data_IF_834410999262
#
_entry.id   IF_834410999262
#
_cell.length_a   1.000
_cell.length_b   1.000
_cell.length_c   1.000
_cell.angle_alpha   90.00
_cell.angle_beta   90.00
_cell.angle_gamma   90.00
#
_symmetry.space_group_name_H-M   'P 1'
#
loop_
_entity.id
_entity.type
_entity.pdbx_description
1 polymer ?
#
# COMPACT_ATOMS: atom_id res chain seq x y z
N UNK A 1 -21.27 5.43 -3.08
CA UNK A 1 -20.13 4.57 -3.29
C UNK A 1 -19.64 4.14 -4.82
N UNK A 2 -18.67 4.70 -5.25
CA UNK A 2 -18.28 3.96 -6.62
C UNK A 2 -17.88 2.73 -6.66
N UNK A 3 -18.16 1.43 -6.92
CA UNK A 3 -18.04 0.15 -7.01
C UNK A 3 -17.38 0.05 -7.50
N UNK A 4 -15.54 0.19 -6.99
CA UNK A 4 -14.44 0.07 -8.06
C UNK A 4 -14.91 -1.77 -8.70
N UNK A 5 -15.23 -1.72 -9.75
CA UNK A 5 -14.72 -2.97 -10.83
C UNK A 5 -13.60 -3.89 -10.49
N UNK A 6 -13.91 -5.43 -9.95
CA UNK A 6 -13.15 -6.09 -9.48
C UNK A 6 -11.53 -6.41 -10.84
N UNK A 7 -10.81 -6.41 -10.74
CA UNK A 7 -9.29 -6.86 -11.33
C UNK A 7 -10.13 -7.95 -12.62
N UNK A 8 -10.16 -7.57 -13.58
CA UNK A 8 -10.16 -9.08 -14.33
C UNK A 8 -8.60 -9.40 -14.80
N UNK A 9 -8.87 -11.06 -14.56
CA UNK A 9 -7.21 -11.41 -15.30
C UNK A 9 -7.61 -12.69 -15.95
N UNK A 10 -7.01 -12.83 -17.25
CA UNK A 10 -6.67 -14.24 -18.02
C UNK A 10 -6.26 -15.07 -17.59
N UNK A 11 -5.97 -16.10 -17.12
CA UNK A 11 -4.99 -17.41 -16.72
C UNK A 11 -4.89 -18.36 -18.00
N UNK A 12 -3.64 -18.08 -18.52
CA UNK A 12 -3.77 -19.08 -19.81
C UNK A 12 -2.30 -20.36 -20.07
N UNK A 13 -2.53 -21.07 -20.73
CA UNK A 13 -1.59 -22.03 -20.90
C UNK A 13 -1.31 -22.53 -22.36
N UNK A 14 -0.06 -21.25 -22.73
CA UNK A 14 0.02 -21.33 -24.58
C UNK A 14 0.68 -22.71 -24.68
N UNK A 15 0.47 -23.01 -26.27
CA UNK A 15 0.92 -24.52 -26.53
C UNK A 15 0.48 -25.68 -26.09
N UNK A 16 1.08 -26.83 -26.37
CA UNK A 16 0.97 -28.07 -25.94
C UNK A 16 1.04 -28.79 -24.53
N UNK A 17 1.09 -27.54 -23.19
CA UNK A 17 1.83 -27.45 -22.28
C UNK A 17 0.50 -28.10 -21.09
N UNK A 18 0.31 -29.38 -20.57
CA UNK A 18 -0.70 -30.00 -20.02
C UNK A 18 -0.84 -29.79 -18.67
N UNK A 19 0.59 -29.30 -18.23
CA UNK A 19 0.36 -28.76 -16.33
C UNK A 19 -0.82 -28.04 -16.46
N UNK A 20 -1.59 -28.41 -16.07
CA UNK A 20 -2.86 -27.05 -15.76
C UNK A 20 -3.08 -26.95 -13.71
N UNK A 21 -2.32 -28.08 -13.25
CA UNK A 21 -2.46 -27.94 -11.64
C UNK A 21 -2.18 -26.37 -11.16
N UNK A 22 -0.80 -26.09 -11.51
CA UNK A 22 -0.17 -24.55 -10.87
C UNK A 22 -1.41 -23.66 -11.40
N UNK A 23 -2.17 -23.32 -12.62
CA UNK A 23 -2.30 -22.17 -13.12
C UNK A 23 -3.61 -22.36 -13.01
N UNK A 24 -4.77 -23.61 -11.64
CA UNK A 24 -5.72 -23.37 -11.55
C UNK A 24 -5.57 -23.33 -9.91
N UNK A 25 -4.35 -23.11 -9.39
CA UNK A 25 -4.33 -22.76 -7.66
C UNK A 25 -4.09 -21.37 -7.87
N UNK A 26 -3.53 -20.91 -8.61
CA UNK A 26 -3.26 -19.82 -8.88
C UNK A 26 -4.50 -18.64 -9.35
N UNK A 27 -5.13 -19.57 -10.33
CA UNK A 27 -6.92 -18.90 -10.40
C UNK A 27 -8.06 -19.03 -9.25
N UNK A 28 -7.96 -20.06 -8.49
CA UNK A 28 -8.26 -19.78 -6.78
C UNK A 28 -7.92 -19.27 -6.34
N UNK A 29 -6.67 -18.90 -6.01
CA UNK A 29 -6.40 -18.17 -4.84
C UNK A 29 -6.09 -16.25 -5.22
N UNK A 30 -6.59 -16.43 -7.08
CA UNK A 30 -6.60 -14.62 -7.19
C UNK A 30 -8.51 -14.10 -7.10
N UNK A 31 -9.06 -15.59 -7.05
CA UNK A 31 -10.56 -15.36 -6.62
C UNK A 31 -10.75 -14.72 -5.07
N UNK A 32 -9.95 -16.03 -4.37
CA UNK A 32 -10.35 -15.69 -3.05
C UNK A 32 -9.32 -14.22 -2.46
N UNK A 33 -8.77 -13.33 -3.48
CA UNK A 33 -8.29 -11.73 -3.59
C UNK A 33 -9.05 -11.32 -4.20
N UNK A 34 -10.31 -11.80 -4.27
CA UNK A 34 -11.34 -10.32 -4.81
C UNK A 34 -11.33 -10.13 -6.00
N UNK A 35 -10.21 -11.05 -7.13
CA UNK A 35 -10.38 -10.77 -8.57
C UNK A 35 -11.33 -11.72 -9.42
N UNK A 36 -11.49 -11.56 -10.57
CA UNK A 36 -12.63 -12.19 -11.24
C UNK A 36 -11.66 -12.56 -12.85
N UNK A 37 -11.34 -14.30 -12.61
CA UNK A 37 -10.53 -14.96 -13.00
C UNK A 37 -11.20 -15.63 -14.35
N UNK A 38 -10.86 -15.31 -15.85
CA UNK A 38 -10.69 -16.17 -16.75
C UNK A 38 -9.46 -17.47 -16.55
N UNK A 39 -9.74 -18.76 -16.97
CA UNK A 39 -9.11 -19.47 -17.16
C UNK A 39 -9.28 -19.79 -18.93
N UNK A 40 -8.43 -19.89 -19.67
CA UNK A 40 -8.71 -20.01 -21.21
C UNK A 40 -8.49 -21.97 -21.32
N UNK A 41 -8.41 -22.79 -20.25
CA UNK A 41 -8.02 -24.00 -20.33
C UNK A 41 -6.25 -24.34 -21.13
N UNK A 42 -6.28 -25.41 -21.39
CA UNK A 42 -4.91 -25.97 -21.76
C UNK A 42 -5.18 -25.61 -23.66
N UNK A 43 -4.05 -25.86 -24.55
CA UNK A 43 -3.34 -26.53 -25.95
C UNK A 43 -4.28 -24.93 -26.52
N UNK A 44 -4.21 -23.35 -25.97
CA UNK A 44 -4.27 -22.36 -26.53
C UNK A 44 -3.24 -21.69 -27.31
N UNK A 45 -3.19 -21.44 -28.55
CA UNK A 45 -2.25 -20.31 -29.72
C UNK A 45 -2.19 -18.99 -28.96
N UNK A 46 -1.07 -18.48 -28.84
CA UNK A 46 -0.98 -17.10 -28.80
C UNK A 46 -2.03 -16.18 -29.29
N UNK A 47 -2.35 -16.39 -30.46
CA UNK A 47 -3.18 -15.27 -30.79
C UNK A 47 -4.90 -15.93 -30.40
N UNK A 48 -5.35 -17.28 -30.11
CA UNK A 48 -6.78 -17.26 -28.87
C UNK A 48 -6.23 -16.80 -27.81
N UNK A 49 -5.07 -16.43 -27.08
CA UNK A 49 -4.80 -16.12 -25.91
C UNK A 49 -5.08 -13.94 -26.06
N UNK A 50 -4.76 -14.05 -26.86
CA UNK A 50 -4.75 -12.36 -27.54
C UNK A 50 -6.43 -12.06 -27.45
N UNK A 51 -6.99 -12.80 -28.54
CA UNK A 51 -8.13 -12.74 -28.99
C UNK A 51 -8.95 -13.08 -27.38
N UNK A 52 -9.05 -13.94 -26.97
CA UNK A 52 -9.76 -13.99 -25.32
C UNK A 52 -9.47 -13.11 -24.94
N UNK A 53 -8.19 -12.42 -24.44
CA UNK A 53 -7.67 -11.27 -22.95
C UNK A 53 -8.66 -10.07 -23.80
N UNK A 54 -8.93 -9.51 -25.76
CA UNK A 54 -9.20 -8.82 -25.50
C UNK A 54 -11.13 -8.42 -25.90
N UNK A 55 -11.43 -9.70 -25.94
CA UNK A 55 -13.03 -10.13 -25.45
C UNK A 55 -13.50 -10.36 -24.30
N UNK A 56 -12.76 -10.72 -23.54
CA UNK A 56 -13.19 -10.57 -22.20
C UNK A 56 -12.69 -8.98 -21.36
N UNK A 57 -12.46 -8.38 -21.96
CA UNK A 57 -11.97 -6.67 -21.35
C UNK A 57 -11.29 -7.23 -20.58
N UNK A 58 -9.98 -8.15 -20.31
CA UNK A 58 -9.08 -8.08 -18.87
C UNK A 58 -8.01 -6.80 -19.02
N UNK A 59 -7.80 -6.69 -17.34
CA UNK A 59 -6.72 -6.01 -17.00
C UNK A 59 -5.37 -6.31 -17.22
N UNK A 60 -5.15 -7.93 -16.90
CA UNK A 60 -3.99 -8.61 -17.18
C UNK A 60 -3.74 -10.04 -17.74
N UNK A 61 -2.96 -10.57 -18.54
CA UNK A 61 -3.12 -11.75 -18.57
C UNK A 61 -2.04 -12.61 -17.79
N UNK A 62 -1.98 -13.61 -17.46
CA UNK A 62 -1.07 -14.64 -16.40
C UNK A 62 -0.69 -15.75 -17.29
N UNK A 63 0.06 -15.74 -17.87
CA UNK A 63 1.00 -17.14 -18.35
C UNK A 63 1.34 -18.12 -18.28
N UNK A 64 1.10 -19.39 -17.99
CA UNK A 64 1.80 -20.73 -16.78
C UNK A 64 2.14 -21.64 -18.03
N UNK A 65 3.44 -21.74 -17.75
CA UNK A 65 4.50 -22.77 -18.37
C UNK A 65 5.37 -23.62 -17.90
N UNK A 66 5.04 -25.06 -17.84
CA UNK A 66 6.20 -26.01 -17.43
C UNK A 66 6.55 -26.79 -17.99
N UNK A 67 6.71 -26.75 -19.41
CA UNK A 67 6.96 -27.27 -20.60
C UNK A 67 8.39 -26.56 -21.29
N UNK A 68 8.99 -25.98 -20.34
CA UNK A 68 10.46 -24.91 -20.94
C UNK A 68 10.07 -24.25 -22.00
N UNK A 69 8.47 -24.00 -22.87
CA UNK A 69 8.45 -23.36 -24.10
C UNK A 69 8.45 -22.08 -24.17
N UNK A 70 8.56 -21.42 -22.58
CA UNK A 70 8.79 -20.30 -22.09
C UNK A 70 9.09 -19.14 -23.16
N UNK A 71 10.21 -18.82 -23.09
CA UNK A 71 11.04 -18.55 -24.37
C UNK A 71 10.17 -17.95 -25.63
N UNK A 72 9.70 -19.00 -26.29
CA UNK A 72 8.97 -19.24 -27.61
C UNK A 72 7.76 -18.59 -27.67
N UNK A 73 7.20 -19.03 -26.09
CA UNK A 73 5.41 -18.95 -26.17
C UNK A 73 5.48 -17.86 -25.45
N UNK A 74 5.87 -17.29 -24.65
CA UNK A 74 5.46 -15.97 -24.32
C UNK A 74 5.60 -14.52 -24.81
N UNK A 75 6.80 -14.34 -25.48
CA UNK A 75 7.09 -13.12 -26.41
C UNK A 75 5.99 -13.13 -27.72
N UNK A 76 5.42 -14.30 -27.99
CA UNK A 76 4.65 -14.85 -29.21
C UNK A 76 3.13 -14.21 -28.75
N UNK A 77 2.96 -14.24 -27.49
CA UNK A 77 1.87 -13.59 -27.39
C UNK A 77 1.47 -12.16 -26.49
N UNK A 78 2.61 -11.84 -26.82
CA UNK A 78 2.79 -10.14 -26.30
C UNK A 78 3.03 -9.07 -27.75
N UNK A 79 3.60 -10.27 -29.24
CA UNK A 79 4.07 -9.67 -30.06
C UNK A 79 2.32 -10.32 -30.85
N UNK A 80 1.15 -10.88 -30.62
CA UNK A 80 -0.04 -10.97 -30.97
C UNK A 80 -0.69 -9.97 -30.37
N UNK A 81 -0.52 -9.17 -29.21
CA UNK A 81 -1.40 -8.47 -28.69
C UNK A 81 -0.77 -7.30 -29.61
N UNK A 82 0.37 -6.82 -29.55
CA UNK A 82 0.45 -5.85 -30.65
C UNK A 82 -0.28 -5.96 -31.69
N UNK A 83 0.00 -6.95 -32.62
CA UNK A 83 -0.78 -7.19 -33.83
C UNK A 83 -2.02 -6.79 -33.48
N UNK A 84 -2.89 -6.68 -32.43
CA UNK A 84 -4.05 -6.70 -32.44
C UNK A 84 -4.39 -5.36 -31.74
N UNK A 85 -3.98 -4.24 -31.20
CA UNK A 85 -4.09 -3.10 -31.12
C UNK A 85 -4.20 -3.03 -29.64
N UNK A 86 -3.77 -4.26 -28.74
CA UNK A 86 -3.79 -4.17 -27.28
C UNK A 86 -2.91 -4.59 -26.40
N UNK A 87 -1.72 -4.01 -26.76
CA UNK A 87 -0.26 -3.65 -25.87
C UNK A 87 -0.35 -3.50 -24.85
N UNK A 88 -0.85 -2.42 -24.40
CA UNK A 88 -1.51 -2.16 -23.17
C UNK A 88 -2.08 -3.08 -21.87
N UNK A 89 -2.84 -4.07 -22.43
CA UNK A 89 -2.40 -5.70 -21.73
C UNK A 89 -1.30 -5.80 -20.89
N UNK A 90 -1.36 -5.87 -20.07
CA UNK A 90 0.20 -6.24 -19.26
C UNK A 90 0.08 -7.61 -19.35
N UNK A 91 1.33 -8.33 -19.64
CA UNK A 91 1.54 -9.86 -19.16
C UNK A 91 2.48 -10.27 -18.55
N UNK A 92 2.30 -11.14 -17.60
CA UNK A 92 2.86 -11.50 -16.99
C UNK A 92 3.26 -13.26 -16.65
N UNK A 93 3.86 -13.93 -16.45
CA UNK A 93 4.32 -15.18 -16.78
C UNK A 93 4.89 -15.70 -15.13
N UNK A 94 4.82 -17.40 -15.29
CA UNK A 94 5.30 -18.37 -14.13
C UNK A 94 4.92 -19.25 -14.47
N UNK A 95 5.77 -20.39 -13.41
CA UNK A 95 5.75 -22.43 -13.75
C UNK A 95 7.24 -22.16 -13.68
N UNK A 96 7.97 -23.22 -14.10
CA UNK A 96 9.69 -23.79 -14.27
C UNK A 96 10.43 -22.96 -14.95
N UNK A 97 10.91 -21.54 -14.71
CA UNK A 97 11.25 -21.34 -15.51
C UNK A 97 12.31 -20.68 -14.78
N UNK A 98 13.72 -20.96 -15.77
CA UNK A 98 15.10 -20.73 -15.28
C UNK A 98 15.32 -19.33 -15.02
N UNK A 99 16.21 -18.92 -13.72
CA UNK A 99 16.58 -17.63 -13.70
C UNK A 99 17.07 -17.27 -14.85
N UNK A 100 18.14 -17.63 -15.57
CA UNK A 100 18.58 -16.67 -16.55
C UNK A 100 17.83 -16.58 -17.34
N UNK A 101 16.39 -16.85 -18.15
CA UNK A 101 15.40 -16.41 -18.76
C UNK A 101 14.76 -15.73 -18.96
N UNK A 102 14.60 -15.15 -17.35
CA UNK A 102 14.26 -14.04 -16.94
C UNK A 102 14.47 -12.87 -17.29
N UNK A 103 15.30 -12.50 -17.38
CA UNK A 103 15.99 -10.71 -18.39
C UNK A 103 15.70 -10.99 -19.75
N UNK A 104 15.92 -12.41 -20.78
CA UNK A 104 15.04 -12.49 -22.10
C UNK A 104 13.56 -11.79 -21.89
N UNK A 105 12.83 -12.76 -21.37
CA UNK A 105 11.08 -12.74 -21.13
C UNK A 105 10.89 -10.98 -20.36
N UNK A 106 11.39 -10.84 -20.17
CA UNK A 106 11.24 -9.12 -19.86
C UNK A 106 11.60 -8.21 -21.00
N UNK A 107 12.67 -8.44 -21.49
CA UNK A 107 12.87 -7.55 -22.82
C UNK A 107 12.37 -7.57 -23.62
N UNK A 108 11.92 -8.90 -23.84
CA UNK A 108 10.44 -9.29 -24.83
C UNK A 108 9.17 -8.76 -24.15
N UNK A 109 8.51 -7.96 -23.58
CA UNK A 109 7.22 -7.33 -23.01
C UNK A 109 6.94 -8.61 -21.71
N UNK A 110 7.39 -9.15 -20.92
CA UNK A 110 6.85 -9.94 -20.28
C UNK A 110 7.04 -9.08 -18.96
N UNK A 111 6.24 -8.40 -17.94
CA UNK A 111 6.29 -7.42 -17.12
C UNK A 111 6.59 -8.00 -15.57
N UNK A 112 6.66 -9.37 -15.76
CA UNK A 112 6.79 -10.18 -14.22
C UNK A 112 7.01 -11.53 -14.40
N UNK A 113 8.27 -12.04 -13.90
CA UNK A 113 7.94 -13.47 -13.65
C UNK A 113 7.74 -14.20 -12.51
N UNK A 114 7.12 -15.11 -12.17
CA UNK A 114 7.41 -15.84 -11.45
C UNK A 114 7.15 -17.44 -11.30
N UNK A 115 8.46 -17.77 -10.51
CA UNK A 115 9.09 -18.85 -10.50
C UNK A 115 8.29 -19.92 -9.53
N UNK A 116 8.46 -21.14 -9.90
CA UNK A 116 7.70 -22.30 -8.93
C UNK A 116 8.38 -22.07 -7.12
N UNK A 117 7.28 -21.93 -7.31
CA UNK A 117 7.54 -21.49 -4.94
C UNK A 117 7.02 -20.17 -4.83
N UNK A 118 6.83 -19.41 -5.57
CA UNK A 118 6.26 -18.30 -5.62
C UNK A 118 5.14 -18.18 -4.74
N UNK A 119 4.91 -17.60 -3.62
CA UNK A 119 3.55 -17.21 -2.49
C UNK A 119 2.22 -16.87 -3.64
N UNK A 120 1.14 -17.34 -3.35
CA UNK A 120 0.17 -17.18 -4.24
C UNK A 120 -0.39 -15.78 -3.83
N UNK A 121 0.04 -15.03 -2.92
CA UNK A 121 -0.59 -13.73 -2.24
C UNK A 121 0.16 -12.95 -3.11
N UNK A 122 1.77 -13.22 -3.22
CA UNK A 122 2.51 -12.18 -3.35
C UNK A 122 2.18 -11.53 -5.31
N UNK A 123 1.38 -13.06 -5.86
CA UNK A 123 1.10 -12.30 -7.09
C UNK A 123 -0.43 -11.86 -7.59
N UNK A 124 -0.84 -12.05 -6.44
CA UNK A 124 -2.02 -10.89 -5.98
C UNK A 124 -1.98 -9.95 -6.08
N UNK A 125 -0.80 -9.26 -4.99
CA UNK A 125 -0.82 -8.08 -4.45
C UNK A 125 0.09 -7.82 -5.57
N UNK A 126 0.98 -8.31 -6.37
CA UNK A 126 1.44 -7.59 -7.39
C UNK A 126 0.56 -7.14 -8.59
N UNK A 127 -0.19 -8.15 -8.95
CA UNK A 127 -1.46 -7.78 -10.00
C UNK A 127 -2.29 -6.11 -9.61
N UNK A 128 -2.46 -6.52 -8.20
CA UNK A 128 -3.47 -5.01 -7.68
C UNK A 128 -2.42 -3.73 -7.82
N UNK A 129 -1.42 -3.65 -7.53
CA UNK A 129 -0.19 -3.13 -8.02
C UNK A 129 0.36 -2.77 -9.09
N UNK A 130 0.11 -3.43 -9.91
CA UNK A 130 0.20 -3.64 -11.53
C UNK A 130 -1.04 -2.37 -12.49
N UNK A 131 -2.23 -3.12 -12.23
CA UNK A 131 -3.73 -2.83 -12.94
C UNK A 131 -3.67 -1.34 -11.87
N UNK A 132 -4.12 -1.34 -10.62
CA UNK A 132 -4.90 0.37 -10.32
C UNK A 132 -3.16 1.14 -10.40
N UNK A 133 -1.84 0.76 -10.54
CA UNK A 133 -0.94 1.84 -10.32
C UNK A 133 -1.12 2.72 -9.12
N UNK A 134 -1.28 2.09 -8.07
CA UNK A 134 -2.27 2.95 -6.90
C UNK A 134 -1.08 3.86 -6.53
N UNK A 135 -1.42 4.52 -6.69
CA UNK A 135 -1.07 6.29 -6.89
C UNK A 135 -1.07 6.40 -4.85
N UNK A 136 -0.40 5.85 -4.42
CA UNK A 136 0.10 6.34 -2.53
C UNK A 136 -0.38 7.56 -2.55
N UNK A 137 -2.38 8.21 -2.28
CA UNK A 137 -2.29 9.45 -2.80
C UNK A 137 -1.42 10.31 -1.60
N UNK A 138 -0.55 11.40 -2.01
CA UNK A 138 0.39 11.65 -1.36
C UNK A 138 -0.07 12.58 -0.56
N UNK A 139 0.13 12.45 0.60
CA UNK A 139 -0.52 13.30 2.32
C UNK A 139 -0.84 14.47 1.86
N UNK A 140 -1.26 14.79 2.45
CA UNK A 140 -2.06 17.23 1.64
C UNK A 140 -0.53 17.47 1.77
N UNK A 141 -0.11 17.68 3.68
CA UNK A 141 1.00 18.54 4.13
C UNK A 141 1.34 17.74 5.43
N UNK A 142 2.49 17.78 5.95
CA UNK A 142 2.56 17.85 7.20
C UNK A 142 1.70 18.40 8.24
N UNK A 143 0.83 17.45 8.85
CA UNK A 143 -0.37 17.99 9.79
C UNK A 143 0.33 18.97 11.35
N UNK A 144 1.51 18.40 11.81
CA UNK A 144 1.80 18.69 12.84
C UNK A 144 3.31 17.72 13.58
N UNK A 145 3.92 18.12 14.38
CA UNK A 145 5.07 17.86 14.74
C UNK A 145 4.88 17.10 16.11
N UNK A 146 4.54 16.12 17.11
CA UNK A 146 4.57 16.14 18.49
C UNK A 146 5.72 16.38 18.91
N UNK A 147 6.07 16.67 20.25
CA UNK A 147 7.57 16.64 20.46
C UNK A 147 7.20 16.00 22.41
N UNK A 148 7.64 15.11 22.69
CA UNK A 148 7.07 14.92 24.41
C UNK A 148 7.73 15.81 25.24
N UNK A 149 6.98 16.21 26.21
CA UNK A 149 7.90 16.83 27.07
C UNK A 149 7.55 16.82 28.39
N UNK A 150 8.27 16.62 29.51
CA UNK A 150 8.19 16.26 30.98
C UNK A 150 6.83 17.87 31.25
N UNK A 151 7.34 19.22 31.10
CA UNK A 151 6.45 19.83 31.65
C UNK A 151 5.75 20.97 30.32
N UNK A 152 4.82 21.62 29.83
CA UNK A 152 4.48 22.32 29.08
C UNK A 152 4.88 23.63 29.48
N UNK A 153 4.57 24.18 30.59
CA UNK A 153 4.47 25.96 31.26
C UNK A 153 6.46 25.59 31.28
N UNK A 154 7.16 24.71 31.71
CA UNK A 154 8.21 25.23 31.76
C UNK A 154 9.14 25.48 30.25
N UNK A 155 8.58 24.75 29.67
CA UNK A 155 9.65 24.43 27.67
C UNK A 155 8.92 25.46 26.58
N UNK A 156 7.46 25.70 27.30
CA UNK A 156 7.17 26.68 26.44
C UNK A 156 7.40 28.20 26.24
N UNK A 157 7.94 28.51 26.80
CA UNK A 157 8.77 30.16 27.05
C UNK A 157 9.95 29.87 25.81
N UNK A 158 10.65 28.58 26.08
CA UNK A 158 11.66 28.51 24.33
C UNK A 158 10.87 28.88 23.42
N UNK A 159 9.92 27.98 22.89
CA UNK A 159 8.83 28.22 21.94
C UNK A 159 8.39 29.56 21.49
N UNK A 160 7.99 30.25 22.37
CA UNK A 160 7.22 31.46 22.21
C UNK A 160 8.72 32.57 22.10
N UNK A 161 9.46 32.60 23.27
CA UNK A 161 10.27 33.98 23.46
C UNK A 161 11.22 33.62 22.57
N UNK A 162 12.26 32.30 22.16
CA UNK A 162 13.53 32.36 21.49
C UNK A 162 12.91 31.77 20.23
N UNK A 163 12.22 31.23 19.95
CA UNK A 163 11.98 30.74 18.74
C UNK A 163 11.21 31.57 17.86
N UNK A 164 10.02 32.39 18.54
CA UNK A 164 8.65 33.28 18.42
C UNK A 164 7.64 32.53 18.04
N UNK A 165 7.79 31.19 18.40
CA UNK A 165 6.14 30.92 17.92
C UNK A 165 4.87 31.49 18.39
N UNK A 166 3.93 31.50 17.90
CA UNK A 166 2.47 31.42 18.54
C UNK A 166 1.93 30.41 19.34
N UNK A 167 1.61 30.54 20.68
CA UNK A 167 0.66 29.57 21.23
C UNK A 167 -0.56 29.74 20.81
N UNK A 168 -1.62 28.95 20.13
CA UNK A 168 -2.67 28.99 19.41
C UNK A 168 -3.63 28.75 20.82
N UNK A 169 -3.53 27.30 21.34
CA UNK A 169 -4.23 26.77 22.55
C UNK A 169 -3.29 26.01 23.24
N UNK A 170 -4.17 25.80 24.50
CA UNK A 170 -3.39 24.36 25.60
C UNK A 170 -4.80 23.49 25.74
N UNK A 171 -4.73 21.95 25.67
CA UNK A 171 -6.09 21.18 25.39
C UNK A 171 -5.72 20.16 26.66
N UNK A 172 -6.38 19.74 27.39
CA UNK A 172 -6.02 18.12 28.01
C UNK A 172 -7.08 17.00 27.21
N UNK A 173 -6.81 16.25 26.40
CA UNK A 173 -6.89 14.79 25.32
C UNK A 173 -7.13 13.79 26.46
N UNK A 174 -8.31 13.84 27.18
CA UNK A 174 -8.60 12.78 28.17
C UNK A 174 -8.31 11.32 27.91
N UNK A 175 -8.62 10.94 26.41
CA UNK A 175 -8.55 9.95 26.23
C UNK A 175 -7.04 9.19 25.91
N UNK A 176 -6.25 9.95 25.32
CA UNK A 176 -4.77 10.60 25.20
C UNK A 176 -3.81 9.85 26.57
N UNK A 177 -4.47 11.07 27.62
CA UNK A 177 -4.10 10.98 29.15
C UNK A 177 -2.81 12.06 28.67
N UNK A 178 -2.80 13.06 28.11
CA UNK A 178 -1.86 14.07 27.90
C UNK A 178 -2.88 15.13 27.72
N UNK A 179 -1.89 16.24 28.43
CA UNK A 179 -1.72 18.09 28.02
C UNK A 179 -1.08 18.46 26.91
N UNK A 180 -1.74 18.98 25.82
CA UNK A 180 -1.38 19.46 24.43
C UNK A 180 -0.87 21.21 24.33
N UNK A 181 -0.35 21.39 23.80
CA UNK A 181 -0.03 22.66 23.79
C UNK A 181 -0.05 22.94 22.30
N UNK A 182 -0.35 23.79 21.45
CA UNK A 182 -0.73 23.97 20.09
C UNK A 182 -0.06 25.23 19.40
N UNK A 183 1.24 24.50 18.83
CA UNK A 183 2.14 26.26 18.45
C UNK A 183 2.37 26.13 16.90
N UNK A 184 1.81 27.98 16.20
CA UNK A 184 1.35 27.71 14.86
C UNK A 184 3.06 27.74 14.08
N UNK A 185 3.53 27.30 13.11
CA UNK A 185 4.04 27.27 12.40
C UNK A 185 3.39 27.24 11.17
N UNK A 186 3.36 28.45 9.53
CA UNK A 186 3.09 28.04 8.50
C UNK A 186 1.94 27.12 8.29
N UNK A 187 1.48 26.47 7.37
CA UNK A 187 0.63 25.80 7.38
C UNK A 187 0.72 23.94 8.20
N UNK A 188 1.76 24.05 9.36
CA UNK A 188 1.43 23.34 10.27
C UNK A 188 2.16 23.68 11.58
N UNK A 189 2.12 22.52 12.73
CA UNK A 189 2.01 22.65 14.03
C UNK A 189 2.72 22.15 14.84
N UNK A 190 3.69 22.87 15.79
CA UNK A 190 4.42 22.07 16.65
C UNK A 190 3.41 21.65 17.96
N UNK A 191 3.31 20.86 18.68
CA UNK A 191 2.48 20.05 19.02
C UNK A 191 3.65 19.36 20.88
N UNK A 192 3.50 20.65 21.65
CA UNK A 192 3.51 20.01 23.48
C UNK A 192 3.47 18.95 23.71
N UNK A 193 3.79 17.74 24.21
CA UNK A 193 2.48 16.70 24.63
C UNK A 193 3.39 16.32 25.95
N UNK A 194 2.71 16.95 26.82
CA UNK A 194 2.89 16.71 28.91
C UNK A 194 2.10 15.80 29.00
N UNK A 195 2.39 14.41 29.92
CA UNK A 195 2.05 13.33 30.16
C UNK A 195 1.09 13.46 31.29
N UNK A 196 -0.19 13.60 31.32
CA UNK A 196 -1.35 13.64 32.53
C UNK A 196 -1.23 12.71 33.49
N UNK A 197 -1.04 11.22 33.09
CA UNK A 197 -0.36 10.37 33.85
C UNK A 197 0.67 9.45 33.72
N UNK A 198 1.16 8.19 34.52
CA UNK A 198 2.40 7.39 34.56
C UNK A 198 1.51 6.14 33.18
N UNK A 199 0.50 6.44 33.07
CA UNK A 199 -0.04 5.32 32.06
C UNK A 199 -0.12 5.94 30.26
N UNK A 200 0.21 7.15 30.30
CA UNK A 200 0.38 7.79 29.37
C UNK A 200 0.99 7.10 28.36
N UNK A 201 1.04 7.11 27.09
CA UNK A 201 2.18 6.83 25.75
C UNK A 201 2.84 7.73 26.12
N UNK A 202 2.89 9.16 25.96
CA UNK A 202 3.55 10.17 26.34
C UNK A 202 4.78 9.83 27.59
N UNK A 203 4.32 9.33 28.92
CA UNK A 203 4.98 8.87 29.73
C UNK A 203 6.10 7.62 29.33
N UNK A 204 5.82 6.77 28.77
CA UNK A 204 6.33 5.67 28.47
C UNK A 204 7.25 5.71 27.42
N UNK A 205 7.27 6.98 26.98
CA UNK A 205 8.39 7.25 25.57
C UNK A 205 9.20 8.10 26.26
N UNK A 206 8.98 9.13 27.05
CA UNK A 206 9.69 10.28 27.98
C UNK A 206 10.73 9.20 28.88
N UNK A 207 10.22 7.77 29.45
CA UNK A 207 10.85 7.29 30.34
C UNK A 207 12.20 6.13 29.60
N UNK A 208 11.66 5.99 28.27
CA UNK A 208 12.85 5.01 27.29
C UNK A 208 13.97 5.98 27.01
N UNK A 209 13.05 7.26 26.24
CA UNK A 209 14.00 7.82 25.49
C UNK A 209 14.51 9.38 25.68
N UNK A 210 13.87 10.01 26.79
CA UNK A 210 13.28 11.53 27.26
C UNK A 210 12.97 11.94 26.53
N UNK A 211 13.04 13.55 26.90
CA UNK A 211 12.15 14.58 25.87
C UNK A 211 12.54 14.69 24.22
N UNK A 212 12.09 15.01 23.65
CA UNK A 212 12.41 15.16 22.18
C UNK A 212 10.84 14.75 21.07
N UNK A 213 11.10 14.41 19.73
CA UNK A 213 10.38 14.29 18.74
C UNK A 213 9.73 12.98 19.07
N UNK A 214 8.47 12.87 19.41
CA UNK A 214 7.35 11.62 19.22
C UNK A 214 7.12 11.15 17.97
N UNK A 215 6.68 12.30 17.09
CA UNK A 215 6.08 11.69 16.12
C UNK A 215 5.73 13.11 15.01
N UNK A 216 5.01 12.56 13.90
CA UNK A 216 5.07 13.33 12.57
C UNK A 216 3.80 12.87 12.14
N UNK A 217 2.91 14.24 12.28
CA UNK A 217 1.85 13.71 11.26
C UNK A 217 1.38 14.08 10.22
N UNK A 218 0.50 13.54 9.14
CA UNK A 218 0.39 13.38 8.14
C UNK A 218 -1.38 13.51 7.54
N UNK A 219 -1.29 14.68 7.22
CA UNK A 219 -2.66 14.84 6.61
C UNK A 219 -3.35 14.07 5.28
N UNK A 220 -4.32 13.63 5.42
CA UNK A 220 -5.11 12.42 4.61
C UNK A 220 -6.15 12.87 4.05
N UNK A 221 -7.26 12.81 3.31
CA UNK A 221 -8.11 13.04 2.85
C UNK A 221 -9.26 11.79 3.21
N UNK A 222 -9.06 10.75 3.43
CA UNK A 222 -9.85 9.49 3.57
C UNK A 222 -8.84 8.49 4.54
N UNK A 223 -9.03 8.47 5.91
CA UNK A 223 -7.81 7.47 6.79
C UNK A 223 -8.27 6.43 6.49
N UNK A 224 -9.79 5.92 5.86
CA UNK A 224 -10.26 4.58 6.58
C UNK A 224 -9.52 3.78 4.98
N UNK A 225 -9.53 4.69 3.90
CA UNK A 225 -8.99 3.96 2.70
C UNK A 225 -7.72 4.10 2.84
N UNK A 226 -7.58 4.65 3.42
CA UNK A 226 -5.75 4.81 3.27
C UNK A 226 -5.27 3.28 4.40
N UNK A 227 -5.75 3.43 5.45
CA UNK A 227 -5.29 2.04 6.52
C UNK A 227 -5.84 0.89 5.91
N UNK A 228 -6.83 0.75 5.18
CA UNK A 228 -7.30 -0.45 4.35
C UNK A 228 -6.23 -0.31 3.41
N UNK A 229 -5.65 0.34 2.40
CA UNK A 229 -4.49 0.32 1.53
C UNK A 229 -3.49 -0.04 1.94
N UNK A 230 -2.70 0.12 3.00
CA UNK A 230 -1.48 0.10 4.67
C UNK A 230 -1.24 -1.39 4.77
N UNK A 231 -2.85 -1.85 4.92
CA UNK A 231 -3.11 -3.30 5.29
C UNK A 231 -3.08 -4.48 4.11
N UNK A 232 -3.77 -4.22 2.84
CA UNK A 232 -3.65 -5.06 1.41
C UNK A 232 -2.21 -4.92 1.24
N UNK A 233 -1.13 -3.84 1.68
CA UNK A 233 0.26 -3.85 1.16
C UNK A 233 0.89 -4.56 2.80
N UNK A 234 0.56 -5.31 3.54
CA UNK A 234 0.92 -5.71 4.64
C UNK A 234 2.33 -4.47 5.30
N UNK A 235 1.54 -3.49 5.35
CA UNK A 235 2.39 -2.36 6.06
C UNK A 235 1.59 -2.50 7.54
N UNK A 236 3.08 -2.71 8.11
CA UNK A 236 2.78 -2.95 10.11
C UNK A 236 1.85 -1.60 10.52
N UNK A 237 0.69 -1.33 11.11
CA UNK A 237 -0.21 -1.00 11.66
C UNK A 237 -0.37 -0.91 13.56
N UNK A 238 0.04 0.47 14.36
CA UNK A 238 -0.45 0.13 15.55
C UNK A 238 -1.97 0.40 15.90
N UNK A 239 -2.84 1.11 14.69
CA UNK A 239 -4.13 1.15 15.32
C UNK A 239 -4.70 0.68 14.06
N UNK A 240 -5.61 -0.28 13.79
CA UNK A 240 -5.69 -0.92 12.19
C UNK A 240 -7.15 -0.06 12.12
N UNK A 241 -8.07 0.65 13.03
CA UNK A 241 -9.25 1.36 12.71
C UNK A 241 -8.58 3.03 13.15
N UNK A 242 -9.34 4.09 12.66
CA UNK A 242 -8.97 5.43 13.33
C UNK A 242 -9.29 5.44 15.05
N UNK A 243 -9.26 6.50 15.76
CA UNK A 243 -9.20 6.95 16.96
C UNK A 243 -9.68 8.53 16.98
N UNK A 244 -10.46 8.47 17.45
CA UNK A 244 -10.15 10.39 17.78
C UNK A 244 -8.88 10.33 18.79
N UNK A 245 -9.56 11.82 18.38
CA UNK A 245 -7.52 12.47 18.52
C UNK A 245 -8.03 14.00 19.04
N UNK A 246 -7.01 14.48 18.86
CA UNK A 246 -7.18 16.52 19.20
C UNK A 246 -7.81 16.85 17.98
N UNK A 247 -8.45 18.18 19.32
CA UNK A 247 -9.64 18.91 17.91
C UNK A 247 -11.00 18.06 17.32
N UNK A 248 -11.10 17.23 17.85
CA UNK A 248 -11.76 16.15 17.16
C UNK A 248 -11.40 15.36 15.51
N UNK A 249 -10.43 15.28 15.59
CA UNK A 249 -9.47 14.75 14.63
C UNK A 249 -9.69 13.41 14.50
N UNK A 250 -9.46 12.87 13.27
CA UNK A 250 -9.48 11.06 13.05
C UNK A 250 -8.35 10.97 12.96
N UNK A 251 -7.28 10.09 13.86
CA UNK A 251 -5.61 9.58 14.06
C UNK A 251 -5.74 7.96 13.72
N UNK A 252 -4.09 7.39 13.03
CA UNK A 252 -4.13 6.15 13.39
C UNK A 252 -2.26 6.30 13.52
N UNK A 253 -1.66 5.50 14.19
CA UNK A 253 -0.45 5.44 13.55
C UNK A 253 0.02 4.24 13.16
N UNK A 254 0.92 4.25 12.51
CA UNK A 254 1.95 3.15 11.94
C UNK A 254 2.96 2.41 12.99
N UNK A 255 3.13 1.50 12.61
CA UNK A 255 4.08 1.06 13.70
C UNK A 255 5.63 1.38 13.65
N UNK A 256 6.50 2.19 14.09
CA UNK A 256 8.08 2.53 13.75
C UNK A 256 8.97 1.38 12.67
N UNK A 257 8.48 -0.56 13.15
CA UNK A 257 9.31 -1.14 12.18
C UNK A 257 9.07 -0.41 10.26
N UNK A 258 7.60 -0.29 9.95
CA UNK A 258 7.29 0.17 8.71
C UNK A 258 8.10 1.35 8.04
N UNK A 259 8.80 2.05 8.90
CA UNK A 259 8.93 3.69 8.83
C UNK A 259 10.69 3.84 8.66
N UNK A 260 11.43 2.98 9.09
CA UNK A 260 13.09 2.40 10.10
C UNK A 260 12.62 3.48 11.02
N UNK A 261 12.11 3.25 12.19
CA UNK A 261 12.10 3.81 13.63
C UNK A 261 11.34 4.92 13.65
N UNK A 262 10.59 5.91 12.37
CA UNK A 262 10.11 7.40 12.63
C UNK A 262 8.39 6.72 12.63
N UNK A 263 7.85 7.10 13.89
CA UNK A 263 6.36 7.45 14.56
C UNK A 263 5.61 8.14 13.42
N UNK A 264 4.64 7.60 12.68
CA UNK A 264 3.98 8.31 11.32
C UNK A 264 2.56 8.21 12.25
N UNK A 265 1.91 9.55 12.05
CA UNK A 265 0.16 9.64 12.52
C UNK A 265 -0.28 9.61 11.43
N UNK A 266 -1.25 9.20 10.50
CA UNK A 266 -2.16 9.99 9.84
C UNK A 266 -3.43 10.16 9.96
N UNK A 267 -3.57 12.14 10.12
CA UNK A 267 -4.31 12.58 10.72
C UNK A 267 -5.56 12.87 9.37
N UNK A 268 -6.88 12.71 9.93
CA UNK A 268 -7.87 13.47 9.14
C UNK A 268 -8.57 14.28 10.00
N UNK A 269 -8.75 15.96 9.75
CA UNK A 269 -9.54 16.78 10.51
C UNK A 269 -10.86 16.35 10.67
N UNK A 270 -11.19 16.97 11.40
CA UNK A 270 -12.78 17.05 11.14
C UNK A 270 -13.53 18.06 9.89
N UNK A 271 -14.45 16.98 8.97
CA UNK A 271 -14.79 17.93 7.93
C UNK A 271 -15.45 19.36 8.46
N UNK A 272 -15.43 20.46 8.03
CA UNK A 272 -16.17 21.61 8.26
C UNK A 272 -17.79 21.65 7.81
N UNK A 273 -18.38 21.87 8.29
CA UNK A 273 -19.72 21.43 7.83
C UNK A 273 -20.11 22.92 7.20
#
# INVERSE_FOLDING_TARGET
MMVMKPIRVLIAKPGLDGHDRGALIIAQALRDHGMEVIYTGLRQSAVQIARAAIQEDVDVIGLSSLSGAHKSLFPKVVEALKEQEAADIPVIGGGVIPAEDIPYLESKGVTKIFTSGSPTDAIAVYIKQLIHKETVQTPKKIAHIGIAVESIDMTLPFYQHTLGLELESVEEVDSEQVRVAFLNIGETRIELLEPLSDQSAIQSFLNKRGEGIHHIALEVNDIHTRLEQYKQQGVPLIHEEPKLGAHESQIAFLHPKAASGVLYELCQPKSEE
#
